data_IF_606233776568
#
_entry.id   IF_606233776568
#
_cell.length_a   1.000
_cell.length_b   1.000
_cell.length_c   1.000
_cell.angle_alpha   90.00
_cell.angle_beta   90.00
_cell.angle_gamma   90.00
#
_symmetry.space_group_name_H-M   'P 1'
#
loop_
_entity.id
_entity.type
_entity.pdbx_description
1 polymer ?
#
# COMPACT_ATOMS: atom_id res chain seq x y z
N UNK A 1 -4.85 27.42 -21.57
CA UNK A 1 -3.81 26.00 -21.57
C UNK A 1 -4.62 25.45 -21.93
N UNK A 2 -4.04 25.00 -23.14
CA UNK A 2 -3.90 23.65 -23.37
C UNK A 2 -3.47 22.37 -22.96
N UNK A 3 -4.19 21.60 -21.54
CA UNK A 3 -3.69 20.44 -21.08
C UNK A 3 -3.51 19.30 -22.02
N UNK A 4 -2.60 18.71 -22.65
CA UNK A 4 -1.91 18.11 -23.63
C UNK A 4 -2.71 16.78 -22.64
N UNK A 5 -3.49 15.77 -23.49
CA UNK A 5 -3.80 14.52 -22.92
C UNK A 5 -2.49 13.74 -23.91
N UNK A 6 -1.96 13.50 -22.76
CA UNK A 6 -0.88 11.93 -23.13
C UNK A 6 -1.77 11.14 -23.32
N UNK A 7 -2.05 10.82 -24.44
CA UNK A 7 -2.56 9.43 -24.89
C UNK A 7 -1.68 8.00 -24.30
N UNK A 8 -2.47 7.65 -23.09
CA UNK A 8 -2.01 6.33 -22.56
C UNK A 8 -1.53 5.12 -23.80
N UNK A 9 -0.31 4.93 -23.51
CA UNK A 9 0.04 3.43 -24.28
C UNK A 9 -1.06 2.78 -24.15
N UNK A 10 -1.50 2.47 -24.67
CA UNK A 10 -2.43 1.24 -24.89
C UNK A 10 -1.11 -0.27 -24.05
N UNK A 11 -1.21 -0.17 -23.18
CA UNK A 11 -0.32 -1.59 -22.13
C UNK A 11 -1.84 -2.83 -23.04
N UNK A 12 -0.63 -3.60 -23.20
CA UNK A 12 -1.36 -5.11 -23.55
C UNK A 12 -2.35 -5.61 -22.00
N UNK A 13 -3.64 -5.63 -22.56
CA UNK A 13 -4.37 -5.92 -21.85
C UNK A 13 -4.15 -7.94 -20.89
N UNK A 14 -3.53 -7.91 -20.53
CA UNK A 14 -3.74 -9.51 -19.71
C UNK A 14 -5.46 -10.13 -19.97
N UNK A 15 -5.07 -10.51 -20.91
CA UNK A 15 -6.53 -11.30 -21.54
C UNK A 15 -7.30 -11.83 -20.67
N UNK A 16 -6.56 -12.87 -19.61
CA UNK A 16 -6.97 -14.07 -19.23
C UNK A 16 -7.62 -13.32 -18.01
N UNK A 17 -8.45 -13.89 -17.10
CA UNK A 17 -8.83 -13.62 -15.75
C UNK A 17 -9.00 -14.71 -14.97
N UNK A 18 -9.01 -15.31 -13.81
CA UNK A 18 -9.04 -16.36 -13.14
C UNK A 18 -10.68 -15.98 -12.10
N UNK A 19 -11.16 -17.16 -12.24
CA UNK A 19 -12.25 -16.78 -11.12
C UNK A 19 -11.33 -17.33 -9.69
N UNK A 20 -12.09 -17.30 -8.34
CA UNK A 20 -11.56 -16.79 -6.77
C UNK A 20 -11.08 -18.97 -6.72
N UNK A 21 -12.09 -19.24 -7.51
CA UNK A 21 -12.02 -20.98 -6.99
C UNK A 21 -10.58 -21.25 -8.05
N UNK A 22 -10.42 -20.81 -9.23
CA UNK A 22 -8.99 -21.23 -9.69
C UNK A 22 -8.22 -21.01 -9.42
N UNK A 23 -8.09 -19.39 -8.90
CA UNK A 23 -6.88 -18.67 -8.47
C UNK A 23 -6.58 -19.50 -6.87
N UNK A 24 -7.85 -19.84 -6.71
CA UNK A 24 -7.34 -20.61 -4.64
C UNK A 24 -6.84 -22.28 -5.45
N UNK A 25 -7.31 -22.83 -5.96
CA UNK A 25 -7.28 -24.24 -6.42
C UNK A 25 -5.51 -24.01 -6.58
N UNK A 26 -4.95 -23.38 -7.77
CA UNK A 26 -3.34 -23.33 -8.14
C UNK A 26 -3.04 -22.78 -7.10
N UNK A 27 -3.40 -21.95 -6.09
CA UNK A 27 -2.69 -21.17 -4.88
C UNK A 27 -2.32 -22.15 -4.05
N UNK A 28 -3.15 -22.95 -3.64
CA UNK A 28 -3.57 -24.28 -2.45
C UNK A 28 -2.44 -24.99 -2.81
N UNK A 29 -2.33 -25.41 -4.40
CA UNK A 29 -1.06 -26.52 -4.82
C UNK A 29 0.48 -25.76 -4.88
N UNK A 30 -0.18 -24.30 -5.20
CA UNK A 30 1.42 -24.02 -4.82
C UNK A 30 2.18 -23.72 -3.53
N UNK A 31 1.11 -23.70 -2.32
CA UNK A 31 1.54 -23.50 -0.83
C UNK A 31 1.30 -25.28 -0.59
N UNK A 32 1.36 -25.90 -1.05
CA UNK A 32 1.33 -27.19 -1.04
C UNK A 32 0.32 -27.86 0.38
N UNK A 33 -0.84 -27.19 0.20
CA UNK A 33 -2.31 -27.13 1.23
C UNK A 33 -2.29 -26.36 1.76
N UNK A 34 -1.56 -25.64 2.08
CA UNK A 34 -1.79 -24.44 2.98
C UNK A 34 -3.14 -23.89 2.87
N UNK A 35 -4.02 -23.90 3.52
CA UNK A 35 -5.87 -23.35 3.19
C UNK A 35 -5.55 -22.01 3.19
N UNK A 36 -4.84 -21.48 4.58
CA UNK A 36 -4.66 -19.88 4.88
C UNK A 36 -3.70 -18.75 3.85
N UNK A 37 -2.89 -19.50 4.06
CA UNK A 37 -2.00 -19.06 2.99
C UNK A 37 -2.41 -18.53 1.28
N UNK A 38 -3.36 -19.47 0.82
CA UNK A 38 -3.76 -19.75 -0.44
C UNK A 38 -4.91 -18.42 -0.18
N UNK A 39 -5.93 -18.99 0.59
CA UNK A 39 -7.30 -17.83 1.19
C UNK A 39 -6.71 -16.52 0.85
N UNK A 40 -5.74 -15.90 2.02
CA UNK A 40 -5.06 -14.81 2.29
C UNK A 40 -4.47 -13.91 0.93
N UNK A 41 -3.33 -15.07 -0.07
CA UNK A 41 -2.69 -14.22 -0.98
C UNK A 41 -4.05 -14.35 -2.28
N UNK A 42 -4.87 -15.00 -2.60
CA UNK A 42 -6.36 -14.69 -2.92
C UNK A 42 -6.88 -13.67 -3.13
N UNK A 43 -7.18 -13.11 -1.83
CA UNK A 43 -7.92 -12.14 -1.65
C UNK A 43 -7.34 -10.64 -1.21
N UNK A 44 -6.03 -10.81 -0.63
CA UNK A 44 -5.43 -9.44 -0.47
C UNK A 44 -4.31 -9.23 -1.75
N UNK A 45 -3.67 -10.32 -2.44
CA UNK A 45 -2.14 -9.56 -3.55
C UNK A 45 -2.21 -10.16 -4.25
N UNK A 46 -3.16 -11.05 -4.72
CA UNK A 46 -3.33 -11.28 -6.50
C UNK A 46 -3.81 -10.21 -6.97
N UNK A 47 -3.58 -9.78 -8.59
CA UNK A 47 -3.80 -8.56 -9.31
C UNK A 47 -4.97 -8.78 -9.20
N UNK A 48 -6.19 -7.69 -9.39
CA UNK A 48 -7.61 -7.26 -9.82
C UNK A 48 -7.45 -5.77 -10.45
N UNK A 49 -8.54 -5.77 -11.18
CA UNK A 49 -9.20 -4.28 -11.41
C UNK A 49 -10.19 -3.73 -10.03
N UNK A 50 -10.52 -2.68 -10.22
CA UNK A 50 -11.47 -1.94 -9.85
C UNK A 50 -12.87 -2.89 -9.95
N UNK A 51 -13.10 -3.95 -11.08
CA UNK A 51 -14.25 -4.87 -10.89
C UNK A 51 -14.25 -6.32 -10.31
N UNK A 52 -12.74 -6.33 -9.74
CA UNK A 52 -12.36 -7.30 -9.01
C UNK A 52 -12.06 -8.77 -10.22
N UNK A 53 -12.07 -8.55 -11.01
CA UNK A 53 -11.21 -9.28 -11.79
C UNK A 53 -9.55 -9.59 -11.44
N UNK A 54 -9.51 -11.08 -11.32
CA UNK A 54 -8.41 -11.97 -10.69
C UNK A 54 -7.24 -12.02 -11.82
N UNK A 55 -6.18 -11.15 -12.25
CA UNK A 55 -5.41 -11.45 -13.17
C UNK A 55 -3.96 -12.24 -13.24
N UNK A 56 -3.80 -12.90 -11.58
CA UNK A 56 -3.26 -13.54 -11.28
C UNK A 56 -3.29 -14.85 -10.69
N UNK A 57 -2.80 -16.55 -11.50
CA UNK A 57 -3.59 -17.62 -10.61
C UNK A 57 -2.95 -17.81 -9.57
N UNK A 58 -1.24 -17.56 -9.47
CA UNK A 58 -1.14 -18.05 -8.04
C UNK A 58 0.23 -17.11 -7.96
N UNK A 59 1.04 -17.18 -6.75
CA UNK A 59 2.05 -16.37 -6.53
C UNK A 59 3.28 -16.29 -7.47
N UNK A 60 3.30 -17.30 -8.70
CA UNK A 60 4.48 -17.14 -9.26
C UNK A 60 4.22 -16.21 -10.66
N UNK A 61 3.12 -15.62 -10.86
CA UNK A 61 2.04 -14.64 -11.54
C UNK A 61 2.50 -13.28 -11.35
N UNK A 62 2.53 -13.34 -9.74
CA UNK A 62 3.08 -11.74 -8.76
C UNK A 62 4.27 -11.90 -9.39
N UNK A 63 5.08 -13.19 -8.98
CA UNK A 63 6.30 -13.08 -8.89
C UNK A 63 7.51 -12.85 -10.52
N UNK A 64 6.56 -12.84 -11.28
CA UNK A 64 6.94 -12.75 -12.76
C UNK A 64 6.37 -11.09 -12.91
N UNK A 65 5.77 -10.64 -12.58
CA UNK A 65 4.97 -9.25 -12.55
C UNK A 65 6.11 -8.42 -12.29
N UNK A 66 6.54 -8.54 -10.47
CA UNK A 66 7.28 -7.78 -9.89
C UNK A 66 8.88 -7.81 -10.63
N UNK A 67 9.41 -9.10 -11.28
CA UNK A 67 10.67 -9.21 -11.98
C UNK A 67 10.13 -8.40 -13.20
N UNK A 68 9.21 -8.64 -14.02
CA UNK A 68 9.25 -7.64 -15.10
C UNK A 68 9.33 -6.03 -14.93
N UNK A 69 8.52 -5.73 -14.46
CA UNK A 69 8.34 -4.10 -13.35
C UNK A 69 9.83 -3.67 -13.37
N UNK A 70 10.50 -4.82 -12.02
CA UNK A 70 12.10 -4.59 -11.56
C UNK A 70 12.89 -3.98 -12.81
N UNK A 71 13.01 -5.08 -13.75
CA UNK A 71 13.79 -5.66 -14.91
C UNK A 71 13.63 -4.30 -16.23
N UNK A 72 12.59 -3.50 -16.00
CA UNK A 72 12.00 -2.45 -16.55
C UNK A 72 12.75 -1.01 -16.51
N UNK A 73 12.83 -0.96 -14.93
CA UNK A 73 13.60 -0.24 -14.07
C UNK A 73 15.08 -0.20 -14.46
N UNK A 74 15.52 -1.35 -13.82
CA UNK A 74 17.11 -1.59 -14.01
C UNK A 74 17.61 -1.47 -15.38
N UNK A 75 17.05 -1.82 -16.20
CA UNK A 75 17.42 -1.45 -17.89
C UNK A 75 18.19 -0.24 -18.34
N UNK A 76 17.55 1.04 -17.13
CA UNK A 76 17.92 1.96 -17.51
C UNK A 76 19.46 2.31 -16.76
N UNK A 77 20.30 1.46 -15.95
CA UNK A 77 20.93 1.72 -15.28
C UNK A 77 22.63 0.37 -15.83
N UNK A 78 23.73 1.57 -15.85
CA UNK A 78 24.62 0.58 -16.21
C UNK A 78 24.82 -0.97 -15.30
N UNK A 79 25.07 -1.89 -15.25
CA UNK A 79 25.41 -3.29 -14.88
C UNK A 79 23.93 -3.53 -14.49
N UNK A 80 22.89 -3.44 -15.16
CA UNK A 80 21.67 -4.09 -14.96
C UNK A 80 21.14 -4.98 -14.20
N UNK A 81 20.68 -5.82 -13.17
CA UNK A 81 20.42 -7.11 -13.30
C UNK A 81 18.90 -7.46 -14.52
N UNK A 82 19.03 -8.80 -14.98
CA UNK A 82 18.23 -9.00 -15.68
C UNK A 82 16.82 -9.45 -14.97
N UNK A 83 15.80 -9.03 -15.87
CA UNK A 83 14.16 -10.01 -15.14
C UNK A 83 14.45 -11.32 -14.51
N UNK A 84 15.18 -12.20 -14.87
CA UNK A 84 15.13 -13.56 -14.92
C UNK A 84 15.74 -13.96 -13.48
N UNK A 85 17.40 -12.74 -13.41
CA UNK A 85 17.94 -12.70 -12.07
C UNK A 85 17.18 -12.13 -10.90
N UNK A 86 16.39 -11.40 -11.28
CA UNK A 86 15.28 -10.81 -10.23
C UNK A 86 14.25 -11.60 -9.46
N UNK A 87 13.96 -12.64 -11.01
CA UNK A 87 12.66 -13.42 -10.39
C UNK A 87 13.17 -14.68 -9.80
N UNK A 88 14.44 -15.22 -10.12
CA UNK A 88 14.97 -15.95 -9.52
C UNK A 88 15.55 -15.98 -7.40
N UNK A 89 15.69 -14.67 -7.38
CA UNK A 89 15.88 -13.92 -5.91
C UNK A 89 14.47 -14.01 -5.41
N UNK A 90 13.03 -13.81 -5.94
CA UNK A 90 11.88 -13.12 -5.20
C UNK A 90 11.09 -14.87 -5.16
N UNK A 91 11.44 -15.36 -6.61
CA UNK A 91 10.66 -16.82 -6.72
C UNK A 91 10.56 -17.52 -5.03
N UNK A 92 9.25 -18.24 -5.49
CA UNK A 92 8.77 -19.32 -3.95
C UNK A 92 9.22 -18.50 -2.56
N UNK A 93 9.46 -17.20 -2.46
CA UNK A 93 9.62 -16.13 -1.29
C UNK A 93 11.18 -16.82 -0.74
N UNK A 94 11.86 -17.56 -1.52
CA UNK A 94 13.10 -17.51 -0.93
C UNK A 94 14.21 -16.95 -0.64
N UNK A 95 14.58 -15.88 -1.27
CA UNK A 95 15.41 -15.62 -0.71
C UNK A 95 15.33 -13.68 -0.33
N UNK A 96 14.28 -13.12 -1.40
CA UNK A 96 13.47 -12.01 -1.01
C UNK A 96 12.35 -12.28 -0.76
N UNK A 97 11.43 -11.73 0.24
CA UNK A 97 10.18 -12.14 0.43
C UNK A 97 9.63 -9.99 0.37
N UNK A 98 8.68 -9.75 -0.15
CA UNK A 98 8.51 -8.28 -0.35
C UNK A 98 7.78 -8.41 0.39
N UNK A 99 6.92 -6.56 1.18
CA UNK A 99 6.49 -6.62 1.94
C UNK A 99 4.81 -6.43 0.88
N UNK A 100 3.78 -6.23 1.75
CA UNK A 100 2.51 -6.48 1.16
C UNK A 100 2.63 -5.66 -0.21
N UNK A 101 2.51 -3.93 0.63
CA UNK A 101 2.44 -2.91 -0.39
C UNK A 101 3.46 -2.98 -1.92
N UNK A 102 4.41 -3.93 -1.90
CA UNK A 102 5.43 -3.98 -2.62
C UNK A 102 4.49 -5.17 -3.86
N UNK A 103 4.08 -6.11 -3.26
CA UNK A 103 3.74 -7.21 -3.47
C UNK A 103 2.10 -7.31 -4.57
N UNK A 104 1.92 -5.67 -4.27
CA UNK A 104 0.39 -5.45 -4.52
C UNK A 104 0.65 -4.32 -5.49
N UNK A 105 1.71 -3.20 -5.31
CA UNK A 105 1.65 -2.13 -5.81
C UNK A 105 3.14 -2.16 -7.37
N UNK A 106 3.73 -3.52 -6.82
CA UNK A 106 4.78 -3.09 -8.27
C UNK A 106 4.29 -3.81 -9.15
N UNK A 107 4.24 -3.12 -10.52
CA UNK A 107 3.92 -3.56 -12.01
C UNK A 107 2.18 -3.54 -11.79
N UNK A 108 1.37 -2.88 -11.07
CA UNK A 108 0.31 -3.03 -10.70
C UNK A 108 -0.28 -1.78 -11.61
N UNK A 109 -1.30 -1.85 -12.75
CA UNK A 109 -1.44 -0.47 -13.29
C UNK A 109 -2.92 -0.52 -13.61
N UNK A 110 -3.84 -1.01 -12.56
CA UNK A 110 -5.10 -1.03 -12.06
C UNK A 110 -5.09 0.23 -10.45
N UNK A 111 -4.42 -0.17 -9.89
CA UNK A 111 -4.56 0.94 -8.89
C UNK A 111 -3.56 2.10 -8.20
N UNK A 112 -3.41 2.83 -7.65
CA UNK A 112 -2.34 3.37 -7.42
C UNK A 112 -2.38 3.44 -5.80
N UNK A 113 -0.85 2.46 -5.61
CA UNK A 113 -0.92 2.09 -4.62
C UNK A 113 0.48 2.91 -3.45
N UNK A 114 0.60 2.46 -2.55
CA UNK A 114 2.03 2.95 -2.06
C UNK A 114 3.24 1.71 -1.92
N UNK A 115 4.47 2.11 -2.38
CA UNK A 115 5.03 0.50 -2.44
C UNK A 115 5.84 0.48 -0.85
N UNK A 116 5.71 1.49 0.04
CA UNK A 116 5.98 1.29 1.41
C UNK A 116 5.03 0.94 2.17
N UNK A 117 4.66 0.15 3.18
CA UNK A 117 3.63 0.02 3.98
C UNK A 117 3.57 0.57 5.19
N UNK A 118 4.44 0.89 5.40
CA UNK A 118 4.12 1.62 7.07
C UNK A 118 4.83 3.00 7.05
N UNK A 119 4.55 4.05 7.73
CA UNK A 119 4.73 5.66 7.84
C UNK A 119 4.38 5.90 9.40
N UNK A 120 5.32 7.05 9.48
CA UNK A 120 5.12 7.60 10.53
C UNK A 120 5.02 8.97 10.83
N UNK A 121 3.90 9.59 10.67
CA UNK A 121 3.51 10.87 10.91
C UNK A 121 3.87 11.82 11.88
N UNK A 122 3.66 13.16 12.03
CA UNK A 122 3.53 14.03 12.59
C UNK A 122 4.16 15.42 12.92
N UNK A 123 3.98 16.52 13.01
CA UNK A 123 4.63 17.79 12.82
C UNK A 123 5.33 18.42 13.47
N UNK A 124 5.99 17.08 14.15
CA UNK A 124 6.95 17.76 15.07
C UNK A 124 6.63 19.07 16.12
N UNK A 125 7.96 19.97 16.44
CA UNK A 125 7.36 20.79 17.55
C UNK A 125 6.07 22.29 16.79
N UNK A 126 5.34 21.74 15.74
CA UNK A 126 3.89 22.34 15.63
C UNK A 126 2.83 21.64 15.94
N UNK A 127 2.78 20.19 15.91
CA UNK A 127 1.43 19.05 16.11
C UNK A 127 0.81 19.73 16.94
N UNK A 128 0.77 20.45 18.51
CA UNK A 128 0.35 20.53 19.28
C UNK A 128 -0.98 21.99 18.79
N UNK A 129 -1.06 22.54 17.45
CA UNK A 129 -2.14 23.54 17.35
C UNK A 129 -2.70 22.47 16.56
N UNK A 130 -4.27 23.12 16.52
CA UNK A 130 -5.47 22.28 16.12
C UNK A 130 -5.29 22.21 14.63
N UNK A 131 -4.63 23.21 14.04
CA UNK A 131 -4.14 22.75 12.23
C UNK A 131 -3.51 22.13 12.02
N UNK A 132 -2.67 22.01 12.72
CA UNK A 132 -1.45 20.98 12.39
C UNK A 132 -2.27 19.50 12.56
N UNK A 133 -3.17 19.12 13.85
CA UNK A 133 -4.02 18.09 14.17
C UNK A 133 -4.50 17.63 12.88
N UNK A 134 -5.29 18.68 12.14
CA UNK A 134 -6.44 17.98 11.18
C UNK A 134 -5.50 18.02 9.77
N UNK A 135 -4.63 19.10 9.70
CA UNK A 135 -3.25 18.33 8.70
C UNK A 135 -2.87 16.82 8.96
N UNK A 136 -2.67 16.46 9.78
CA UNK A 136 -2.52 14.41 10.33
C UNK A 136 -2.97 13.98 9.56
N UNK A 137 -4.08 14.17 10.36
CA UNK A 137 -5.74 13.40 9.62
C UNK A 137 -5.65 13.37 8.97
N UNK A 138 -5.45 14.77 7.32
CA UNK A 138 -5.56 14.50 5.98
C UNK A 138 -4.44 13.47 5.75
N UNK A 139 -3.65 13.80 6.13
CA UNK A 139 -2.26 12.80 5.76
C UNK A 139 -2.59 11.52 5.98
N UNK A 140 -2.67 10.98 7.13
CA UNK A 140 -3.18 9.73 7.67
C UNK A 140 -4.25 8.73 6.53
N UNK A 141 -5.30 9.42 6.51
CA UNK A 141 -6.52 9.20 5.13
C UNK A 141 -5.41 9.03 3.84
N UNK A 142 -4.94 9.78 3.11
CA UNK A 142 -4.27 10.24 1.99
C UNK A 142 -3.18 8.87 2.17
N UNK A 143 -2.33 8.51 2.73
CA UNK A 143 -1.60 7.14 2.79
C UNK A 143 -2.35 5.78 3.17
N UNK A 144 -3.44 6.01 3.98
CA UNK A 144 -4.23 4.87 4.32
C UNK A 144 -5.25 4.13 2.80
N UNK A 145 -5.46 4.72 1.94
CA UNK A 145 -6.25 4.90 1.09
C UNK A 145 -5.55 3.95 0.20
N UNK A 146 -4.20 4.93 0.17
CA UNK A 146 -3.08 4.03 -0.70
C UNK A 146 -2.68 2.70 -0.58
N UNK A 147 -2.80 2.12 1.18
CA UNK A 147 -2.57 0.53 1.27
C UNK A 147 -1.13 1.22 2.46
N UNK A 148 -0.83 2.31 2.65
CA UNK A 148 -0.30 2.72 3.68
C UNK A 148 -0.80 2.69 5.03
N UNK A 149 -0.04 1.75 5.83
CA UNK A 149 -0.22 1.96 7.40
C UNK A 149 0.24 3.03 8.39
N UNK A 150 -0.18 3.97 8.98
CA UNK A 150 0.21 4.92 9.32
C UNK A 150 0.06 4.73 11.28
N UNK A 151 1.68 5.54 11.74
CA UNK A 151 1.60 5.40 12.94
C UNK A 151 1.80 6.86 13.20
N UNK A 152 1.40 7.86 14.45
CA UNK A 152 1.18 8.80 14.98
C UNK A 152 2.28 9.13 15.99
N UNK A 153 3.49 10.05 15.85
CA UNK A 153 3.79 10.67 17.10
C UNK A 153 2.80 11.82 17.45
N UNK A 154 2.33 11.33 18.46
CA UNK A 154 1.84 12.62 19.90
C UNK A 154 2.31 13.24 20.72
N UNK A 155 3.62 12.64 20.90
CA UNK A 155 4.38 13.33 22.15
C UNK A 155 4.70 15.06 21.99
N UNK A 156 4.05 15.96 21.26
CA UNK A 156 3.89 17.16 21.25
C UNK A 156 2.30 17.70 21.83
N UNK A 157 2.27 16.69 21.83
CA UNK A 157 0.34 16.85 21.85
C UNK A 157 0.12 17.69 23.73
N UNK A 158 -0.08 19.05 23.67
CA UNK A 158 -0.04 19.37 25.39
C UNK A 158 -1.30 18.72 26.14
N UNK A 159 -1.16 18.21 27.70
CA UNK A 159 -2.04 17.64 28.44
C UNK A 159 -3.38 18.25 28.53
N UNK A 160 -4.28 17.53 29.23
CA UNK A 160 -5.11 18.35 29.30
C UNK A 160 -4.81 18.93 30.69
N UNK A 161 -5.96 20.56 30.41
CA UNK A 161 -6.04 21.42 31.41
C UNK A 161 -4.82 22.16 30.96
N UNK A 162 -4.06 22.42 30.24
CA UNK A 162 -2.85 23.27 29.97
C UNK A 162 -3.48 24.18 29.47
N UNK A 163 -3.14 25.39 29.42
CA UNK A 163 -3.88 26.97 28.86
C UNK A 163 -3.72 27.09 27.80
N UNK A 164 -4.53 26.92 27.20
CA UNK A 164 -4.50 27.52 25.19
C UNK A 164 -4.48 29.35 25.21
N UNK A 165 -4.39 29.83 24.04
CA UNK A 165 -4.28 31.48 23.84
C UNK A 165 -5.86 31.55 23.63
N UNK A 166 -7.27 30.95 23.42
CA UNK A 166 -8.09 31.10 22.60
C UNK A 166 -9.12 30.74 23.83
N UNK A 167 -10.52 31.27 23.39
CA UNK A 167 -11.83 31.20 24.35
C UNK A 167 -12.20 29.84 24.96
N UNK A 168 -11.82 28.57 24.60
CA UNK A 168 -12.00 27.44 25.45
C UNK A 168 -10.62 27.43 26.77
N UNK A 169 -9.64 28.46 26.84
CA UNK A 169 -9.12 28.44 28.24
C UNK A 169 -7.99 27.66 28.56
N UNK A 170 -8.52 26.02 28.65
CA UNK A 170 -7.68 24.94 28.30
C UNK A 170 -7.89 23.81 27.35
N UNK A 171 -6.83 22.96 26.92
CA UNK A 171 -6.83 22.02 26.23
C UNK A 171 -7.89 21.00 27.29
N UNK A 172 -8.69 19.95 26.34
CA UNK A 172 -9.02 18.93 26.27
C UNK A 172 -7.89 17.69 26.39
N UNK A 173 -6.69 17.77 25.59
CA UNK A 173 -5.34 16.98 25.98
C UNK A 173 -5.57 15.46 24.95
N UNK A 174 -4.83 14.62 25.35
CA UNK A 174 -4.12 14.08 23.53
C UNK A 174 -5.85 13.17 23.51
N UNK A 175 -6.31 12.36 24.49
CA UNK A 175 -7.65 11.13 24.16
C UNK A 175 -8.44 11.61 23.10
N UNK A 176 -9.07 13.01 23.13
CA UNK A 176 -10.24 13.35 21.94
C UNK A 176 -9.30 13.26 20.04
N UNK A 177 -7.94 13.47 20.33
CA UNK A 177 -7.03 13.63 19.38
C UNK A 177 -7.33 11.95 18.69
N UNK A 178 -6.40 11.27 19.69
CA UNK A 178 -6.61 9.59 19.80
C UNK A 178 -7.69 9.34 19.10
N UNK A 179 -8.64 9.52 19.67
CA UNK A 179 -10.36 9.31 19.05
C UNK A 179 -10.53 9.69 18.06
N UNK A 180 -10.10 10.84 17.37
CA UNK A 180 -10.52 11.26 16.00
C UNK A 180 -9.71 10.39 15.29
N UNK A 181 -8.26 10.43 15.26
CA UNK A 181 -7.29 9.34 14.37
C UNK A 181 -7.97 7.78 14.31
N UNK A 182 -8.56 7.20 15.39
CA UNK A 182 -9.29 6.20 15.38
C UNK A 182 -10.91 6.26 14.37
N UNK A 183 -10.89 7.14 14.44
CA UNK A 183 -12.73 6.93 13.77
C UNK A 183 -12.22 7.31 12.14
N UNK A 184 -10.87 8.36 11.71
CA UNK A 184 -10.90 8.46 10.39
C UNK A 184 -10.29 7.42 9.49
N UNK A 185 -9.23 6.08 10.54
CA UNK A 185 -9.04 5.12 9.98
C UNK A 185 -10.16 3.86 9.81
N UNK A 186 -11.69 4.53 10.38
CA UNK A 186 -12.39 3.19 9.69
C UNK A 186 -12.96 3.67 8.70
N UNK A 187 -12.88 4.89 8.25
CA UNK A 187 -14.02 5.80 7.09
C UNK A 187 -13.36 5.01 5.41
N UNK A 188 -11.70 4.83 5.99
CA UNK A 188 -10.71 4.34 4.91
C UNK A 188 -10.78 2.73 4.88
#
# INVERSE_FOLDING_TARGET
>A
FKIGIMEATLLTKKTNTYTFADAYQSTLKYFKGDDLAAKVWVSKYALKDSDGNIYEQNPEDMHRRIASEIGRIEAKYPNSLSEQKVFDLIKKFKYIIPQGSPMTGIGNDFQIASLSNCFVIGSGTQSDSYGSIMKIDEEQVQLMKRRGGVGHDLSHIRPKGSAVKNSALTSTGLVPFMERYSNSTREV
#
